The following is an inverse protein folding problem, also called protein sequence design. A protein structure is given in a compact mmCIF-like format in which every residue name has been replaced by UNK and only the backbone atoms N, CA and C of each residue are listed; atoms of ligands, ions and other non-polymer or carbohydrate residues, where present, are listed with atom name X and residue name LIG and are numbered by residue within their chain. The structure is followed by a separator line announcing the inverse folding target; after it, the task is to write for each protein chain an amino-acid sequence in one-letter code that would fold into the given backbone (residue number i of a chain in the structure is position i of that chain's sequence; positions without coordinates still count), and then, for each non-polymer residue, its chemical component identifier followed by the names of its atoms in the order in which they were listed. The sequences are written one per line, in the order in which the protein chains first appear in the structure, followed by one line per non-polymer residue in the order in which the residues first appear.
data_IF_657577290475
#
_entry.id   IF_657577290475
#
_cell.length_a   1.000
_cell.length_b   1.000
_cell.length_c   1.000
_cell.angle_alpha   90.00
_cell.angle_beta   90.00
_cell.angle_gamma   90.00
#
_symmetry.space_group_name_H-M   'P 1'
#
loop_
_entity.id
_entity.type
_entity.pdbx_description
1 polymer ?
#
# COMPACT_ATOMS: atom_id res chain seq x y z
N UNK A 1 -29.60 -12.40 -24.06
CA UNK A 1 -28.70 -11.98 -23.97
C UNK A 1 -27.91 -10.92 -23.63
N UNK A 2 -29.25 -10.16 -23.47
CA UNK A 2 -28.50 -8.72 -23.20
C UNK A 2 -27.67 -8.17 -21.45
N UNK A 3 -28.27 -9.71 -20.34
CA UNK A 3 -27.90 -9.45 -19.05
C UNK A 3 -26.53 -9.64 -19.09
N UNK A 4 -26.04 -10.45 -19.33
CA UNK A 4 -24.78 -11.49 -19.32
C UNK A 4 -23.71 -10.06 -20.06
N UNK A 5 -23.73 -9.48 -20.93
CA UNK A 5 -22.78 -8.34 -21.23
C UNK A 5 -23.07 -7.28 -20.48
N UNK A 6 -23.81 -6.74 -20.22
CA UNK A 6 -23.81 -5.77 -18.54
C UNK A 6 -23.33 -6.09 -17.36
N UNK A 7 -23.37 -7.86 -16.97
CA UNK A 7 -22.63 -8.04 -16.01
C UNK A 7 -21.01 -8.06 -15.66
N UNK A 8 -20.85 -8.39 -17.37
CA UNK A 8 -19.42 -8.35 -17.28
C UNK A 8 -18.72 -7.14 -17.68
N UNK A 9 -19.37 -6.36 -18.34
CA UNK A 9 -18.81 -4.63 -18.22
C UNK A 9 -19.19 -4.18 -16.93
N UNK A 10 -19.40 -4.28 -15.38
CA UNK A 10 -19.91 -4.14 -14.65
C UNK A 10 -18.70 -4.61 -14.21
N UNK A 11 -18.48 -6.24 -13.86
CA UNK A 11 -17.25 -6.74 -12.88
C UNK A 11 -15.85 -6.12 -13.32
N UNK A 12 -15.95 -5.99 -15.03
CA UNK A 12 -14.90 -4.98 -15.42
C UNK A 12 -13.98 -3.83 -14.89
N UNK A 13 -15.23 -2.99 -14.51
CA UNK A 13 -15.37 -1.47 -14.50
C UNK A 13 -15.03 -1.97 -12.38
N UNK A 14 -15.74 -2.83 -11.76
CA UNK A 14 -15.07 -2.93 -10.49
C UNK A 14 -13.67 -3.49 -10.20
N UNK A 15 -13.00 -4.16 -11.00
CA UNK A 15 -11.83 -4.60 -10.94
C UNK A 15 -10.80 -3.97 -11.89
N UNK A 16 -11.30 -3.15 -12.33
CA UNK A 16 -10.27 -1.62 -12.72
C UNK A 16 -10.32 -0.81 -11.46
N UNK A 17 -11.29 -0.68 -10.98
CA UNK A 17 -11.51 0.74 -9.98
C UNK A 17 -10.65 -0.14 -8.40
N UNK A 18 -10.89 -1.31 -8.38
CA UNK A 18 -9.94 -1.94 -6.99
C UNK A 18 -8.80 -2.07 -7.86
N UNK A 19 -8.51 -2.23 -8.52
CA UNK A 19 -6.26 -1.95 -8.80
C UNK A 19 -6.21 -0.51 -9.00
N UNK A 20 -7.14 0.39 -9.40
CA UNK A 20 -6.70 1.52 -8.94
C UNK A 20 -6.56 2.10 -7.44
N UNK A 21 -7.65 1.51 -6.47
CA UNK A 21 -7.19 1.56 -5.33
C UNK A 21 -6.07 0.86 -4.93
N UNK A 22 -5.83 -0.49 -4.80
CA UNK A 22 -4.79 -0.85 -4.70
C UNK A 22 -3.79 -0.46 -4.95
N UNK A 23 -3.08 0.18 -5.83
CA UNK A 23 -2.17 1.30 -6.57
C UNK A 23 -1.74 2.16 -5.94
N UNK A 24 -2.98 2.90 -5.30
CA UNK A 24 -3.18 4.13 -4.17
C UNK A 24 -2.42 3.57 -3.03
N UNK A 25 -2.82 2.44 -2.00
CA UNK A 25 -2.88 2.02 -1.13
C UNK A 25 -1.46 1.30 -1.24
N UNK A 26 -0.49 0.85 -2.09
CA UNK A 26 0.26 0.79 -2.37
C UNK A 26 1.57 1.87 -1.75
N UNK A 27 0.62 2.98 -2.67
CA UNK A 27 1.82 4.66 -2.51
C UNK A 27 1.50 5.22 -1.58
N UNK A 28 0.56 4.49 -0.63
CA UNK A 28 0.42 5.20 0.69
C UNK A 28 1.43 4.21 1.50
N UNK A 29 0.99 3.30 1.22
CA UNK A 29 2.29 2.46 2.25
C UNK A 29 3.49 2.63 2.24
N UNK A 30 4.30 2.80 0.84
CA UNK A 30 5.48 3.12 0.53
C UNK A 30 5.86 4.23 1.36
N UNK A 31 4.80 5.30 0.90
CA UNK A 31 5.06 6.94 1.99
C UNK A 31 5.27 6.92 3.33
N UNK A 32 4.53 6.08 3.60
CA UNK A 32 4.41 5.76 5.00
C UNK A 32 5.97 5.29 5.97
N UNK A 33 5.99 4.23 4.47
CA UNK A 33 7.55 3.44 4.99
C UNK A 33 8.71 4.47 5.38
N UNK A 34 8.64 5.26 4.04
CA UNK A 34 9.70 6.15 4.13
C UNK A 34 9.78 7.27 4.92
N UNK A 35 8.42 7.76 5.76
CA UNK A 35 8.51 9.00 6.51
C UNK A 35 9.14 8.12 8.10
N UNK A 36 8.43 6.95 8.22
CA UNK A 36 9.23 5.86 9.28
C UNK A 36 10.53 6.30 9.19
N UNK A 37 10.94 5.63 8.36
CA UNK A 37 12.27 5.48 8.19
C UNK A 37 13.28 6.94 8.38
N UNK A 38 12.54 7.76 8.07
CA UNK A 38 13.62 9.49 8.12
C UNK A 38 13.07 9.66 9.48
N UNK A 39 12.31 9.63 10.15
CA UNK A 39 12.09 10.08 11.43
C UNK A 39 12.78 9.22 12.05
N UNK A 40 12.57 7.90 12.50
CA UNK A 40 14.04 6.79 13.14
C UNK A 40 15.84 7.26 12.98
N UNK A 41 15.32 7.91 11.41
CA UNK A 41 17.17 8.41 11.66
C UNK A 41 17.54 9.26 12.59
N UNK A 42 16.41 10.66 12.45
CA UNK A 42 16.45 11.22 13.54
C UNK A 42 16.24 11.78 14.57
N UNK A 43 15.36 10.89 14.92
CA UNK A 43 14.94 10.94 16.64
C UNK A 43 14.91 10.42 17.19
N UNK A 44 15.46 8.91 16.77
CA UNK A 44 15.55 7.81 17.97
C UNK A 44 16.67 6.83 18.24
N UNK A 45 16.81 6.55 19.48
CA UNK A 45 17.91 5.81 19.85
C UNK A 45 17.98 4.30 19.22
N UNK A 46 19.39 3.59 19.27
CA UNK A 46 19.14 2.53 18.52
C UNK A 46 18.32 1.45 18.73
N UNK A 47 17.73 1.11 20.25
CA UNK A 47 16.76 0.54 20.01
C UNK A 47 15.27 0.16 19.56
N UNK A 48 14.63 2.02 19.65
CA UNK A 48 13.36 2.24 19.01
C UNK A 48 13.65 2.35 17.52
N UNK A 49 14.71 2.69 17.48
CA UNK A 49 15.02 3.32 15.44
C UNK A 49 14.65 1.59 15.10
N UNK A 50 15.78 0.63 15.76
CA UNK A 50 15.32 -1.08 14.74
C UNK A 50 13.78 -1.37 14.77
N UNK A 51 13.19 -0.81 15.95
CA UNK A 51 11.41 -1.42 15.39
C UNK A 51 10.70 -0.64 15.18
N UNK A 52 11.16 0.94 15.39
CA UNK A 52 10.49 1.69 13.50
C UNK A 52 10.76 0.95 12.24
N UNK A 53 12.45 0.46 12.28
CA UNK A 53 13.14 0.06 10.68
C UNK A 53 11.65 -1.16 10.64
N UNK A 54 11.64 -2.16 11.63
CA UNK A 54 10.92 -3.05 11.31
C UNK A 54 9.11 -2.97 10.79
N UNK A 55 8.78 -1.70 11.27
CA UNK A 55 7.19 -1.64 10.63
C UNK A 55 7.54 -0.90 9.78
N UNK A 56 8.09 0.47 9.37
CA UNK A 56 8.52 0.48 7.65
C UNK A 56 8.50 -0.77 6.55
N UNK A 57 9.32 -1.75 6.96
CA UNK A 57 9.52 -2.99 6.02
C UNK A 57 8.35 -3.73 6.23
N UNK A 58 7.52 -3.24 6.94
CA UNK A 58 6.28 -4.96 6.79
C UNK A 58 5.28 -3.82 6.57
N UNK A 59 5.16 -2.15 6.06
CA UNK A 59 4.54 -1.55 5.32
C UNK A 59 4.88 -2.15 3.73
N UNK A 60 6.21 -1.71 3.55
CA UNK A 60 7.36 -1.94 2.56
C UNK A 60 6.62 -3.63 1.50
N UNK A 61 6.41 -4.35 2.29
CA UNK A 61 6.02 -5.53 2.30
C UNK A 61 4.66 -5.95 1.94
N UNK A 62 3.63 -5.28 2.54
CA UNK A 62 2.44 -4.83 2.16
C UNK A 62 2.24 -4.19 1.04
N UNK A 63 3.09 -3.29 0.50
CA UNK A 63 3.03 -2.73 -0.95
C UNK A 63 3.42 -3.58 -1.52
N UNK A 64 4.11 -3.86 -2.13
CA UNK A 64 4.82 -4.80 -2.98
C UNK A 64 3.89 -5.55 -3.96
N UNK A 65 4.09 -5.48 -4.90
CA UNK A 65 3.09 -5.90 -6.25
C UNK A 65 2.22 -7.17 -6.32
#
# INVERSE_FOLDING_TARGET
MKSSDSKAERLRKERDAAEHDKAIMQRLLNRAASEIEDLADADCEDEAKDRALQAARRFRRAAAP
#
